data_IF_182143049986
#
_entry.id   IF_182143049986
#
_cell.length_a   1.000
_cell.length_b   1.000
_cell.length_c   1.000
_cell.angle_alpha   90.00
_cell.angle_beta   90.00
_cell.angle_gamma   90.00
#
_symmetry.space_group_name_H-M   'P 1'
#
loop_
_entity.id
_entity.type
_entity.pdbx_description
1 polymer ?
#
# COMPACT_ATOMS: atom_id res chain seq x y z
N UNK A 1 25.59 1.33 8.97
CA UNK A 1 25.49 -0.25 10.07
C UNK A 1 24.62 -1.51 9.57
N UNK A 2 23.93 -1.19 8.61
CA UNK A 2 23.58 -2.45 7.34
C UNK A 2 22.80 -3.55 8.73
N UNK A 3 22.11 -3.73 9.62
CA UNK A 3 21.64 -4.53 10.54
C UNK A 3 20.69 -4.98 10.51
N UNK A 4 19.93 -4.06 10.18
CA UNK A 4 17.87 -3.94 9.73
C UNK A 4 17.80 -4.07 7.44
N UNK A 5 17.41 -4.93 7.59
CA UNK A 5 17.09 -4.98 6.15
C UNK A 5 15.58 -4.84 6.04
N UNK A 6 14.68 -4.81 4.53
CA UNK A 6 13.77 -5.22 4.53
C UNK A 6 13.72 -6.27 3.85
N UNK A 7 12.28 -7.30 3.83
CA UNK A 7 12.43 -8.37 3.43
C UNK A 7 11.46 -7.76 1.60
N UNK A 8 12.31 -7.81 1.00
CA UNK A 8 12.45 -7.59 -0.68
C UNK A 8 11.66 -8.58 -1.17
N UNK A 9 10.01 -8.77 -2.00
CA UNK A 9 9.51 -9.38 -2.47
C UNK A 9 9.69 -9.43 -3.99
N UNK A 10 10.46 -8.38 -4.43
CA UNK A 10 10.78 -8.29 -6.17
C UNK A 10 11.11 -9.70 -6.72
N UNK A 11 11.55 -10.78 -6.14
CA UNK A 11 12.55 -11.35 -7.09
C UNK A 11 11.06 -12.84 -7.01
N UNK A 12 10.24 -12.76 -6.24
CA UNK A 12 8.66 -13.43 -6.24
C UNK A 12 7.82 -12.81 -6.87
N UNK A 13 7.84 -11.31 -7.07
CA UNK A 13 7.05 -10.90 -8.13
C UNK A 13 7.19 -10.84 -9.55
N UNK A 14 8.67 -10.76 -9.67
CA UNK A 14 8.91 -10.75 -11.26
C UNK A 14 9.47 -12.41 -11.30
N UNK A 15 9.21 -13.09 -11.14
CA UNK A 15 9.11 -14.37 -11.29
C UNK A 15 7.78 -15.10 -11.77
N UNK A 16 6.70 -14.67 -10.72
CA UNK A 16 5.22 -14.70 -11.58
C UNK A 16 5.03 -13.99 -12.69
N UNK A 17 5.64 -13.19 -12.60
CA UNK A 17 5.08 -11.92 -13.70
C UNK A 17 5.75 -12.43 -14.98
N UNK A 18 6.82 -13.53 -14.93
CA UNK A 18 7.64 -13.74 -15.82
C UNK A 18 7.29 -15.21 -16.59
N UNK A 19 6.42 -16.41 -15.73
CA UNK A 19 5.46 -17.07 -15.64
C UNK A 19 4.29 -16.82 -16.62
N UNK A 20 3.82 -15.57 -16.46
CA UNK A 20 2.53 -15.21 -16.90
C UNK A 20 1.33 -15.53 -15.79
N UNK A 21 1.98 -15.71 -14.60
CA UNK A 21 0.78 -16.03 -13.69
C UNK A 21 -0.48 -14.31 -13.36
N UNK A 22 -1.72 -14.87 -13.76
CA UNK A 22 -2.42 -13.79 -13.44
C UNK A 22 -2.14 -12.45 -12.03
N UNK A 23 -1.94 -11.34 -12.00
CA UNK A 23 -1.41 -10.44 -11.27
C UNK A 23 -2.12 -8.76 -11.51
N UNK A 24 -2.37 -8.42 -10.62
CA UNK A 24 -3.17 -7.08 -10.25
C UNK A 24 -2.54 -6.32 -9.53
N UNK A 25 -2.14 -5.13 -9.56
CA UNK A 25 -1.63 -4.24 -8.67
C UNK A 25 -2.30 -3.04 -8.21
N UNK A 26 -2.42 -3.13 -7.13
CA UNK A 26 -2.94 -2.11 -6.73
C UNK A 26 -2.20 -1.06 -5.91
N UNK A 27 -2.69 0.33 -6.40
CA UNK A 27 -1.38 1.30 -5.98
C UNK A 27 -1.90 2.41 -4.73
N UNK A 28 -1.33 3.40 -4.13
CA UNK A 28 -1.27 3.76 -3.38
C UNK A 28 -1.29 5.13 -3.83
N UNK A 29 -2.70 5.84 -3.54
CA UNK A 29 -2.22 7.27 -3.75
C UNK A 29 -1.57 8.28 -4.13
N UNK A 30 -0.11 8.32 -3.12
CA UNK A 30 0.90 8.48 -2.69
C UNK A 30 1.83 8.78 -4.30
N UNK A 31 1.33 7.94 -5.02
CA UNK A 31 2.35 7.82 -6.14
C UNK A 31 1.94 8.97 -7.17
N UNK A 32 1.25 9.60 -6.67
CA UNK A 32 1.02 10.99 -7.28
C UNK A 32 2.33 11.56 -7.19
N UNK A 33 2.81 11.84 -6.10
CA UNK A 33 3.85 12.95 -5.68
C UNK A 33 5.38 12.44 -5.55
N UNK A 34 5.09 10.75 -6.38
CA UNK A 34 6.35 9.86 -6.43
C UNK A 34 7.38 9.89 -7.15
N UNK A 35 6.80 9.92 -8.09
CA UNK A 35 7.53 9.97 -9.56
C UNK A 35 7.60 11.24 -10.39
N UNK A 36 8.74 11.63 -10.92
CA UNK A 36 9.04 13.18 -11.93
C UNK A 36 8.24 12.54 -13.57
N UNK A 37 6.65 12.04 -13.16
CA UNK A 37 6.04 11.84 -14.41
C UNK A 37 4.55 11.66 -14.60
N UNK A 38 3.71 12.36 -15.31
CA UNK A 38 2.04 12.10 -15.58
C UNK A 38 1.88 10.65 -14.65
N UNK A 39 1.10 10.73 -13.87
CA UNK A 39 0.62 9.10 -13.65
C UNK A 39 0.29 7.95 -14.05
N UNK A 40 -0.66 8.13 -15.37
CA UNK A 40 -0.48 7.26 -16.21
C UNK A 40 0.51 7.05 -17.18
N UNK A 41 1.08 7.31 -17.07
CA UNK A 41 2.75 7.10 -17.78
C UNK A 41 3.24 5.97 -16.41
N UNK A 42 2.98 6.00 -15.11
CA UNK A 42 3.64 5.53 -14.34
C UNK A 42 2.49 4.03 -13.85
N UNK A 43 1.52 4.67 -14.36
CA UNK A 43 0.08 3.34 -14.23
C UNK A 43 0.97 2.39 -15.39
N UNK A 44 1.40 2.81 -16.65
CA UNK A 44 1.42 2.45 -18.04
C UNK A 44 2.93 1.41 -17.74
N UNK A 45 3.29 1.78 -16.92
CA UNK A 45 4.97 1.74 -16.98
C UNK A 45 4.75 0.04 -16.01
N UNK A 46 4.14 0.30 -15.14
CA UNK A 46 3.43 -1.09 -14.15
C UNK A 46 2.80 -2.24 -14.36
N UNK A 47 1.90 -1.75 -15.75
CA UNK A 47 1.00 -2.41 -16.33
C UNK A 47 1.80 -2.82 -17.71
N UNK A 48 3.28 -2.75 -18.00
CA UNK A 48 4.46 -3.14 -18.67
C UNK A 48 4.91 -4.31 -18.34
N UNK A 49 5.07 -4.05 -17.34
CA UNK A 49 5.51 -5.44 -16.07
C UNK A 49 5.27 -7.15 -16.72
N UNK A 50 3.65 -6.63 -17.14
CA UNK A 50 2.99 -7.98 -17.45
C UNK A 50 1.85 -7.74 -16.13
N UNK A 51 1.81 -7.11 -15.36
CA UNK A 51 0.19 -6.68 -14.88
C UNK A 51 -0.85 -6.62 -15.40
N UNK A 52 -2.31 -7.60 -14.81
CA UNK A 52 -3.70 -7.70 -15.56
C UNK A 52 -3.92 -5.85 -15.58
N UNK A 53 -3.98 -5.21 -14.43
CA UNK A 53 -4.68 -4.54 -14.22
C UNK A 53 -3.92 -3.59 -13.08
N UNK A 54 -4.16 -2.14 -12.89
CA UNK A 54 -3.61 -1.17 -12.39
C UNK A 54 -4.85 -0.53 -11.27
N UNK A 55 -5.32 -0.89 -10.09
CA UNK A 55 -6.32 -0.74 -9.76
C UNK A 55 -5.33 0.84 -8.71
N UNK A 56 -6.34 1.68 -8.30
CA UNK A 56 -6.11 2.98 -7.15
C UNK A 56 -6.71 2.49 -5.77
N UNK A 57 -5.58 2.05 -5.26
CA UNK A 57 -6.22 2.20 -3.69
C UNK A 57 -7.00 3.31 -2.58
N UNK A 58 -7.45 4.36 -3.63
CA UNK A 58 -8.47 5.30 -3.47
C UNK A 58 -9.50 4.31 -3.18
N UNK A 59 -10.42 3.31 -4.18
CA UNK A 59 -11.29 2.62 -3.87
C UNK A 59 -11.49 1.81 -2.82
N UNK A 60 -10.86 1.48 -2.02
CA UNK A 60 -11.22 0.95 -1.06
C UNK A 60 -10.69 1.66 0.12
N UNK A 61 -10.36 2.94 0.20
CA UNK A 61 -10.25 3.82 1.09
C UNK A 61 -11.95 4.60 1.02
N UNK A 62 -12.57 4.32 0.36
CA UNK A 62 -14.14 4.55 0.12
C UNK A 62 -14.76 3.85 1.36
N UNK A 63 -14.69 3.05 1.03
CA UNK A 63 -14.89 1.69 1.98
C UNK A 63 -14.66 2.21 3.78
N UNK A 64 -13.43 2.20 3.97
CA UNK A 64 -12.77 2.29 4.81
C UNK A 64 -13.30 3.63 5.80
N UNK A 65 -13.64 4.50 5.22
CA UNK A 65 -13.98 5.84 5.40
C UNK A 65 -15.49 5.12 5.65
N UNK A 66 -16.32 4.79 5.22
CA UNK A 66 -17.67 4.77 5.33
C UNK A 66 -17.33 3.19 6.51
N UNK A 67 -16.95 2.44 6.65
CA UNK A 67 -17.19 1.92 8.13
C UNK A 67 -16.32 2.33 9.30
N UNK A 68 -15.37 3.07 9.01
CA UNK A 68 -15.11 4.00 10.19
C UNK A 68 -15.99 4.81 10.42
N UNK A 69 -16.52 5.81 10.10
CA UNK A 69 -17.87 6.30 10.24
C UNK A 69 -18.88 6.13 10.98
N UNK A 70 -18.86 4.54 10.98
CA UNK A 70 -20.26 3.95 11.37
C UNK A 70 -19.73 3.35 12.42
N UNK A 71 -18.03 3.15 13.12
CA UNK A 71 -17.76 2.58 13.78
C UNK A 71 -17.72 3.63 15.31
N UNK A 72 -17.06 4.83 14.52
CA UNK A 72 -16.93 6.20 15.63
C UNK A 72 -18.28 6.62 15.89
N UNK A 73 -19.29 6.54 14.99
CA UNK A 73 -20.59 7.15 15.39
C UNK A 73 -21.54 5.54 17.09
N UNK A 74 -20.98 4.50 16.72
CA UNK A 74 -21.15 3.56 17.38
C UNK A 74 -20.71 3.49 18.87
N UNK A 75 -18.93 4.08 18.90
CA UNK A 75 -18.20 4.06 19.90
C UNK A 75 -18.29 5.39 20.52
N UNK A 76 -18.81 6.32 20.14
CA UNK A 76 -19.18 7.66 20.42
C UNK A 76 -20.52 7.45 21.76
N UNK A 77 -21.71 6.67 20.90
CA UNK A 77 -22.98 6.41 21.49
C UNK A 77 -22.95 5.44 22.65
N UNK A 78 -21.73 4.84 23.31
CA UNK A 78 -21.17 3.65 23.93
C UNK A 78 -20.41 4.73 24.98
N UNK A 79 -19.88 5.49 24.72
CA UNK A 79 -19.26 7.07 25.53
C UNK A 79 -17.98 7.06 25.35
N UNK A 80 -17.07 6.17 24.37
CA UNK A 80 -15.84 6.50 24.40
C UNK A 80 -15.37 8.05 23.51
N UNK A 81 -14.39 8.35 24.59
CA UNK A 81 -14.25 10.15 23.91
C UNK A 81 -13.63 10.04 22.57
N UNK A 82 -13.49 9.29 22.05
CA UNK A 82 -11.88 9.47 21.10
C UNK A 82 -12.34 8.18 20.33
N UNK A 83 -11.85 8.09 18.71
CA UNK A 83 -11.53 7.17 18.19
C UNK A 83 -9.96 7.11 17.08
N UNK A 84 -9.33 6.68 17.22
CA UNK A 84 -8.04 6.67 16.21
C UNK A 84 -8.68 5.40 14.95
N UNK A 85 -7.26 5.72 13.62
CA UNK A 85 -7.93 4.98 12.59
C UNK A 85 -6.61 3.58 12.74
N UNK A 86 -7.05 2.97 12.35
CA UNK A 86 -6.46 1.54 12.10
C UNK A 86 -5.16 0.95 11.16
N UNK A 87 -5.78 2.21 9.70
CA UNK A 87 -4.67 2.35 8.55
C UNK A 87 -3.14 1.93 8.68
N UNK A 88 -2.71 2.52 9.66
CA UNK A 88 -1.26 2.50 9.74
C UNK A 88 -0.52 1.86 10.67
N UNK A 89 0.09 0.37 9.98
CA UNK A 89 0.27 -0.54 11.16
C UNK A 89 2.04 -0.20 11.98
N UNK A 90 2.15 0.52 11.18
CA UNK A 90 3.56 0.93 12.63
C UNK A 90 2.70 2.03 13.84
N UNK A 91 1.95 2.66 13.39
CA UNK A 91 0.68 3.25 14.71
C UNK A 91 0.32 2.11 15.64
N UNK A 92 -0.28 0.96 15.14
CA UNK A 92 -0.95 0.22 15.40
C UNK A 92 0.16 -0.52 16.43
N UNK A 93 1.20 -0.89 15.99
CA UNK A 93 2.83 -1.83 16.83
C UNK A 93 3.04 -0.61 18.15
N UNK A 94 2.81 0.71 17.17
CA UNK A 94 3.67 1.91 18.45
C UNK A 94 2.67 1.64 19.62
N UNK A 95 1.38 1.88 19.35
CA UNK A 95 0.66 1.91 20.42
C UNK A 95 0.47 0.91 21.69
N UNK A 96 0.17 -0.28 20.56
CA UNK A 96 0.58 -1.84 21.07
C UNK A 96 1.43 -1.89 22.40
N UNK A 97 2.60 -1.46 21.84
CA UNK A 97 3.70 -1.77 22.47
C UNK A 97 4.06 -1.01 23.38
N UNK A 98 3.73 0.45 23.06
CA UNK A 98 4.41 1.61 24.14
C UNK A 98 3.49 2.45 24.79
N UNK A 99 2.18 2.33 24.19
CA UNK A 99 1.04 3.09 24.86
C UNK A 99 -0.48 2.20 25.37
N UNK A 100 -0.69 1.05 25.60
CA UNK A 100 -1.43 0.01 25.80
C UNK A 100 -2.49 0.53 25.67
N UNK A 101 -3.12 1.14 26.83
CA UNK A 101 -4.08 2.19 27.39
C UNK A 101 -5.01 2.70 26.10
N UNK A 102 -3.96 3.19 24.01
CA UNK A 102 -4.68 3.88 23.57
C UNK A 102 -5.34 2.18 22.42
N UNK A 103 -5.32 1.25 23.01
CA UNK A 103 -5.40 -0.12 21.84
C UNK A 103 -6.46 -0.34 21.95
N UNK A 104 -7.77 0.42 22.82
CA UNK A 104 -8.83 -0.05 22.85
C UNK A 104 -9.58 1.29 22.37
N UNK A 105 -8.96 1.86 21.80
CA UNK A 105 -9.72 3.69 20.95
C UNK A 105 -9.18 3.42 19.11
N UNK A 106 -8.41 1.97 19.05
CA UNK A 106 -8.38 1.96 17.65
C UNK A 106 -9.32 1.71 16.87
N UNK A 107 -9.52 1.78 15.75
CA UNK A 107 -10.51 1.11 15.19
C UNK A 107 -9.96 -0.35 14.56
N UNK A 108 -11.12 -1.10 14.50
CA UNK A 108 -10.92 -2.41 14.09
C UNK A 108 -11.07 -2.46 12.37
N UNK A 109 -11.69 -1.36 11.47
CA UNK A 109 -11.86 -1.61 10.49
C UNK A 109 -10.52 -1.55 9.37
N UNK A 110 -10.60 -2.47 8.67
CA UNK A 110 -9.85 -2.77 7.67
C UNK A 110 -9.33 -1.53 6.81
N UNK A 111 -7.81 -1.65 5.92
CA UNK A 111 -7.34 -0.56 5.94
C UNK A 111 -7.48 -0.58 4.00
N UNK A 112 -7.57 0.61 3.65
CA UNK A 112 -8.03 1.29 2.07
C UNK A 112 -7.23 0.02 0.89
N UNK A 113 -5.83 -0.71 1.30
CA UNK A 113 -5.08 -1.83 0.84
C UNK A 113 -6.57 -3.28 1.33
N UNK A 114 -6.59 -3.39 2.10
CA UNK A 114 -7.75 -4.40 2.71
C UNK A 114 -8.71 -4.31 1.85
N UNK A 115 -9.39 -3.72 1.80
CA UNK A 115 -11.03 -3.28 0.87
C UNK A 115 -10.14 -3.41 -0.49
N UNK A 116 -9.08 -2.50 -1.09
CA UNK A 116 -8.95 -3.04 -2.20
C UNK A 116 -8.52 -4.19 -3.18
N UNK A 117 -7.92 -5.11 -2.41
CA UNK A 117 -7.59 -5.96 -2.33
C UNK A 117 -8.81 -7.12 -2.66
N UNK A 118 -10.22 -6.97 -1.63
CA UNK A 118 -11.13 -8.01 -1.87
C UNK A 118 -12.10 -7.69 -3.15
N UNK A 119 -12.18 -5.86 -3.46
CA UNK A 119 -12.44 -5.65 -4.59
C UNK A 119 -12.11 -6.18 -5.65
N UNK A 120 -10.39 -6.33 -5.79
CA UNK A 120 -9.71 -7.01 -7.03
C UNK A 120 -10.61 -8.63 -6.96
N UNK A 121 -10.16 -9.03 -5.78
CA UNK A 121 -10.43 -10.39 -5.56
C UNK A 121 -11.92 -10.84 -6.03
N UNK A 122 -12.70 -10.03 -5.75
CA UNK A 122 -14.02 -10.34 -6.43
C UNK A 122 -14.48 -10.24 -7.89
N UNK A 123 -13.36 -9.62 -8.53
CA UNK A 123 -13.06 -9.60 -9.99
C UNK A 123 -12.44 -10.50 -11.11
N UNK A 124 -11.14 -11.27 -10.00
CA UNK A 124 -10.31 -11.95 -10.12
C UNK A 124 -9.60 -12.41 -9.26
N UNK A 125 -10.75 -13.58 -9.04
CA UNK A 125 -10.69 -14.52 -7.99
C UNK A 125 -9.03 -15.46 -7.92
N UNK A 126 -8.48 -15.63 -9.36
CA UNK A 126 -7.24 -16.29 -9.38
C UNK A 126 -5.67 -15.65 -9.11
N UNK A 127 -6.36 -13.92 -9.41
CA UNK A 127 -4.99 -13.52 -9.80
C UNK A 127 -4.16 -13.07 -8.05
N UNK A 128 -3.20 -12.85 -8.51
CA UNK A 128 -2.60 -11.97 -7.07
C UNK A 128 -2.40 -10.74 -7.15
N UNK A 129 -2.64 -10.51 -5.76
CA UNK A 129 -2.59 -8.67 -4.98
C UNK A 129 -1.36 -8.34 -4.82
N UNK A 130 -0.97 -7.40 -5.57
CA UNK A 130 0.39 -6.76 -5.52
C UNK A 130 0.08 -4.88 -4.78
N UNK A 131 0.44 -4.98 -3.76
CA UNK A 131 0.39 -3.41 -3.35
C UNK A 131 1.66 -2.89 -4.05
N UNK A 132 1.57 -1.87 -4.29
CA UNK A 132 2.39 -1.09 -4.57
C UNK A 132 2.34 0.49 -3.20
N UNK A 133 3.29 0.88 -2.50
CA UNK A 133 2.91 1.99 -2.09
C UNK A 133 4.36 2.38 -1.44
N UNK A 134 4.56 3.31 -0.71
CA UNK A 134 5.45 3.78 -0.04
C UNK A 134 5.84 3.35 1.15
N UNK A 135 5.75 1.95 2.15
CA UNK A 135 5.44 1.82 3.03
C UNK A 135 6.30 0.09 3.65
N UNK A 136 6.81 0.04 3.89
CA UNK A 136 7.47 -1.04 4.53
C UNK A 136 6.64 -1.96 5.22
N UNK A 137 5.86 -1.20 6.41
CA UNK A 137 5.32 -1.57 7.21
C UNK A 137 4.03 -2.35 6.42
N UNK A 138 2.83 -2.04 5.78
CA UNK A 138 2.49 -2.87 4.25
C UNK A 138 2.60 -4.15 4.72
N UNK A 139 4.10 -4.33 4.02
CA UNK A 139 4.42 -5.99 4.42
C UNK A 139 4.00 -7.01 5.45
N UNK A 140 4.32 -6.16 6.80
CA UNK A 140 3.65 -6.83 7.77
C UNK A 140 2.09 -7.12 8.04
N UNK A 141 1.53 -5.98 7.84
CA UNK A 141 -0.12 -5.72 7.30
C UNK A 141 -0.41 -7.21 6.46
N UNK A 142 0.65 -7.14 5.32
CA UNK A 142 -0.48 -8.17 4.72
C UNK A 142 -0.02 -9.99 5.11
N UNK A 143 0.90 -9.48 6.36
CA UNK A 143 1.21 -11.10 6.76
C UNK A 143 0.23 -11.16 8.21
N UNK A 144 -0.40 -10.60 8.32
CA UNK A 144 -1.46 -10.62 9.91
C UNK A 144 -2.40 -11.72 9.20
N UNK A 145 -2.99 -12.55 9.85
CA UNK A 145 -3.47 -13.60 10.00
C UNK A 145 -4.75 -13.37 10.65
N UNK A 146 -4.81 -11.81 11.56
CA UNK A 146 -5.92 -11.51 12.42
C UNK A 146 -6.65 -10.35 10.69
N UNK A 147 -5.94 -10.32 9.69
CA UNK A 147 -6.21 -9.56 8.65
C UNK A 147 -5.90 -10.19 7.32
N UNK A 148 -6.47 -11.42 7.42
CA UNK A 148 -5.81 -12.48 5.87
C UNK A 148 -5.93 -11.10 4.58
N UNK A 149 -5.42 -10.37 4.67
CA UNK A 149 -5.28 -9.54 3.30
C UNK A 149 -5.64 -10.73 2.06
N UNK A 150 -6.21 -10.37 1.27
CA UNK A 150 -6.26 -10.93 0.13
C UNK A 150 -5.10 -10.00 -0.77
N UNK A 151 -4.36 -9.52 -0.15
CA UNK A 151 -2.79 -9.06 -0.66
C UNK A 151 -1.88 -9.84 -0.85
N UNK A 152 -1.14 -10.87 -1.55
CA UNK A 152 -0.09 -11.50 -2.07
C UNK A 152 1.48 -10.98 -1.25
N UNK A 153 1.31 -10.14 -2.21
CA UNK A 153 2.87 -9.18 -1.98
C UNK A 153 3.08 -7.74 -2.27
N UNK A 154 3.58 -6.84 -1.78
CA UNK A 154 4.16 -5.85 -1.21
C UNK A 154 5.08 -5.29 -1.44
N UNK A 155 5.21 -4.41 -2.70
CA UNK A 155 6.29 -3.50 -3.32
C UNK A 155 6.22 -2.09 -2.91
N UNK A 156 7.38 -1.64 -2.68
CA UNK A 156 7.69 -0.08 -1.92
C UNK A 156 8.11 0.59 -3.52
N UNK A 157 7.49 2.00 -3.44
CA UNK A 157 7.92 3.08 -4.77
C UNK A 157 9.76 2.93 -5.09
N UNK A 158 9.90 2.31 -4.18
CA UNK A 158 11.44 2.34 -4.32
C UNK A 158 12.55 1.05 -4.59
N UNK A 159 11.57 -0.29 -4.44
CA UNK A 159 11.81 -1.56 -5.43
C UNK A 159 11.06 -1.63 -6.67
N UNK A 160 10.08 -0.30 -6.83
CA UNK A 160 9.83 -0.60 -8.05
C UNK A 160 10.10 0.10 -9.17
N UNK A 161 10.86 1.40 -8.28
CA UNK A 161 11.78 2.47 -9.10
C UNK A 161 13.46 1.41 -10.03
N UNK A 162 13.52 0.95 -8.55
CA UNK A 162 14.83 -0.50 -9.24
C UNK A 162 14.29 -0.86 -10.08
N UNK A 163 13.11 -1.73 -10.20
CA UNK A 163 12.54 -2.41 -11.52
C UNK A 163 12.33 -1.93 -12.80
N UNK A 164 12.08 -0.97 -12.35
CA UNK A 164 12.07 0.15 -13.65
C UNK A 164 13.31 0.69 -14.30
N UNK A 165 14.29 0.90 -13.41
CA UNK A 165 15.76 1.11 -13.69
C UNK A 165 16.18 0.04 -14.65
N UNK A 166 16.37 -1.09 -13.91
CA UNK A 166 16.21 -2.10 -14.35
C UNK A 166 15.49 -3.22 -15.68
N UNK A 167 14.61 -2.33 -16.33
CA UNK A 167 14.34 -2.73 -17.61
C UNK A 167 14.44 -1.44 -18.76
N UNK A 168 15.42 -0.25 -18.07
CA UNK A 168 15.53 0.70 -18.83
C UNK A 168 14.55 1.84 -19.32
N UNK A 169 13.57 1.47 -18.52
CA UNK A 169 12.29 2.70 -18.30
C UNK A 169 12.61 3.80 -17.33
N UNK A 170 13.57 3.51 -16.38
CA UNK A 170 13.87 4.92 -15.87
C UNK A 170 13.85 6.30 -16.54
N UNK A 171 14.58 6.36 -18.24
CA UNK A 171 14.04 7.81 -18.95
C UNK A 171 12.87 8.18 -18.86
N UNK A 172 12.07 7.36 -18.32
CA UNK A 172 10.37 7.73 -18.87
C UNK A 172 9.99 8.76 -17.76
N UNK A 173 11.46 8.78 -16.31
CA UNK A 173 10.98 8.96 -15.29
C UNK A 173 12.40 9.95 -14.54
N UNK A 174 12.89 11.04 -15.77
CA UNK A 174 14.18 11.95 -14.82
C UNK A 174 13.75 11.62 -13.36
N UNK A 175 15.29 11.64 -12.92
CA UNK A 175 15.27 12.34 -11.19
C UNK A 175 14.51 13.79 -11.23
N UNK A 176 13.97 14.24 -10.02
CA UNK A 176 13.35 15.66 -10.23
C UNK A 176 14.82 16.64 -10.11
N UNK A 177 15.00 17.44 -10.91
CA UNK A 177 16.31 17.98 -10.38
C UNK A 177 16.14 18.37 -9.34
N UNK A 178 17.68 18.31 -8.90
CA UNK A 178 18.05 18.26 -7.18
C UNK A 178 17.63 20.19 -7.02
N UNK A 179 17.40 20.80 -8.04
CA UNK A 179 17.23 22.11 -8.17
C UNK A 179 16.04 22.85 -7.61
N UNK A 180 15.95 23.58 -6.41
CA UNK A 180 14.92 24.33 -5.31
C UNK A 180 13.97 23.41 -4.76
N UNK A 181 14.29 22.61 -3.81
CA UNK A 181 13.55 23.08 -2.38
C UNK A 181 13.72 24.14 -1.63
N UNK A 182 12.85 25.10 -1.56
CA UNK A 182 12.84 26.17 -0.97
C UNK A 182 13.41 25.85 0.95
N UNK A 183 14.10 26.32 1.65
CA UNK A 183 14.83 26.08 2.93
C UNK A 183 13.38 26.74 3.76
N UNK A 184 12.79 25.72 4.13
CA UNK A 184 12.11 26.02 5.10
C UNK A 184 12.70 26.80 6.68
N UNK A 185 12.71 28.14 6.16
CA UNK A 185 13.21 28.89 7.50
C UNK A 185 12.20 29.04 8.66
#
# INVERSE_FOLDING_TARGET
FGAIFEISQVFDILQRLRNKEPMVAIVAPSILAQFAAPVEKVYGAIKSLGFLEVVEVAQGAMETTRHEAEELKEKLAEGQPFMTTSCCPSYIQLAEKHIPDLKKYISTTGSPMYYTARIVKEKYPDAKVVFVGPCDSKKLEARRESVRSDVDFVLTFEEALGIFAAKGMDKAFPPEDEEEMPAYS
#
